data_IF_600974988545
#
_entry.id   IF_600974988545
#
_cell.length_a   1.000
_cell.length_b   1.000
_cell.length_c   1.000
_cell.angle_alpha   90.00
_cell.angle_beta   90.00
_cell.angle_gamma   90.00
#
_symmetry.space_group_name_H-M   'P 1'
#
loop_
_entity.id
_entity.type
_entity.pdbx_description
1 polymer ?
#
# COMPACT_ATOMS: atom_id res chain seq x y z
N UNK A 1 -13.01 13.23 16.38
CA UNK A 1 -12.92 11.69 16.60
C UNK A 1 -11.98 10.77 15.88
N UNK A 2 -10.57 11.15 16.12
CA UNK A 2 -9.58 10.05 15.53
C UNK A 2 -9.82 8.87 15.84
N UNK A 3 -10.58 8.30 14.24
CA UNK A 3 -10.52 6.56 14.18
C UNK A 3 -9.30 6.06 14.31
N UNK A 4 -9.18 5.18 15.75
CA UNK A 4 -8.03 4.17 15.89
C UNK A 4 -7.87 3.72 14.20
N UNK A 5 -6.50 3.99 13.26
CA UNK A 5 -6.10 2.88 12.37
C UNK A 5 -5.84 1.37 12.85
N UNK A 6 -5.28 1.53 14.09
CA UNK A 6 -5.07 0.23 14.77
C UNK A 6 -5.38 0.35 16.26
N UNK A 7 -6.41 -0.61 16.44
CA UNK A 7 -6.35 -0.77 17.86
C UNK A 7 -5.57 -1.22 18.31
N UNK A 8 -4.76 -1.64 18.43
CA UNK A 8 -3.23 -2.28 19.26
C UNK A 8 -1.82 -1.87 19.39
N UNK A 9 -1.87 -0.26 18.81
CA UNK A 9 -0.35 0.31 18.50
C UNK A 9 -0.76 1.73 17.77
N UNK A 10 0.84 2.22 18.14
CA UNK A 10 0.96 3.44 17.80
C UNK A 10 1.27 3.19 15.73
N UNK A 11 0.86 3.79 15.24
CA UNK A 11 1.37 3.34 13.70
C UNK A 11 1.93 4.50 13.05
N UNK A 12 2.67 4.41 12.31
CA UNK A 12 3.51 5.62 11.17
C UNK A 12 3.05 5.34 10.41
N UNK A 13 2.89 6.44 9.71
CA UNK A 13 2.79 6.85 7.94
C UNK A 13 3.89 6.60 7.43
N UNK A 14 3.58 5.83 6.02
CA UNK A 14 4.51 5.55 5.61
C UNK A 14 4.45 6.05 4.28
N UNK A 15 3.32 6.73 3.55
CA UNK A 15 3.04 7.24 2.63
C UNK A 15 1.68 7.56 2.50
N UNK A 16 1.75 8.94 1.87
CA UNK A 16 -0.12 9.62 1.94
C UNK A 16 -0.06 10.59 0.46
N UNK A 17 -1.79 10.47 0.55
CA UNK A 17 -1.85 10.83 -0.91
C UNK A 17 -3.14 11.30 -0.69
N UNK A 18 -4.05 12.19 -1.55
CA UNK A 18 -5.25 12.93 -1.25
C UNK A 18 -6.41 11.60 -1.62
N UNK A 19 -6.24 10.36 -1.77
CA UNK A 19 -7.04 9.54 -1.65
C UNK A 19 -6.68 8.57 -0.80
N UNK A 20 -5.84 8.78 -0.36
CA UNK A 20 -5.72 7.63 1.23
C UNK A 20 -4.12 7.74 1.54
N UNK A 21 -3.77 6.79 2.60
CA UNK A 21 -2.79 6.63 3.43
C UNK A 21 -1.99 5.06 3.62
N UNK A 22 -0.69 5.12 3.80
CA UNK A 22 -0.74 3.53 3.91
C UNK A 22 0.22 3.90 4.94
N UNK A 23 0.35 3.04 6.52
CA UNK A 23 1.01 3.03 7.74
C UNK A 23 1.36 1.94 7.98
N UNK A 24 2.55 2.12 8.94
CA UNK A 24 3.15 1.07 9.26
C UNK A 24 2.77 0.42 10.67
N UNK A 25 2.10 -0.81 11.42
CA UNK A 25 2.27 -1.07 12.28
C UNK A 25 3.55 -1.71 13.10
N UNK A 26 4.07 -0.79 13.86
CA UNK A 26 5.50 -1.64 14.12
C UNK A 26 5.67 -2.98 15.17
N UNK A 27 4.26 -3.50 16.29
CA UNK A 27 4.18 -4.37 16.90
C UNK A 27 3.36 -5.31 15.55
N UNK A 28 3.43 -5.60 14.77
CA UNK A 28 2.44 -7.09 14.18
C UNK A 28 3.11 -6.80 12.54
N UNK A 29 4.17 -6.11 12.42
CA UNK A 29 4.61 -6.46 11.08
C UNK A 29 3.76 -6.16 10.05
N UNK A 30 3.15 -5.45 9.72
CA UNK A 30 1.88 -5.32 9.06
C UNK A 30 1.54 -4.02 8.54
N UNK A 31 0.85 -3.94 7.18
CA UNK A 31 0.68 -2.57 6.70
C UNK A 31 -0.88 -2.34 6.51
N UNK A 32 -1.29 -0.80 7.06
CA UNK A 32 -2.89 -0.42 6.80
C UNK A 32 -2.92 0.30 5.55
N UNK A 33 -3.76 0.01 5.37
CA UNK A 33 -4.08 0.98 3.64
C UNK A 33 -5.12 1.31 4.12
N UNK A 34 -5.69 2.50 4.59
CA UNK A 34 -6.56 4.06 4.61
C UNK A 34 -6.68 4.02 2.77
N UNK A 35 -8.37 3.36 2.37
CA UNK A 35 -8.46 4.44 1.17
C UNK A 35 -10.16 3.98 1.28
N UNK A 36 -10.75 5.22 0.80
CA UNK A 36 -12.11 5.12 0.67
C UNK A 36 -12.61 5.20 1.72
N UNK A 37 -12.06 5.74 3.20
CA UNK A 37 -12.55 6.10 4.51
C UNK A 37 -12.60 4.84 5.19
N UNK A 38 -12.15 3.39 4.20
CA UNK A 38 -11.97 1.89 5.39
C UNK A 38 -10.49 1.86 5.47
N UNK A 39 -10.08 0.99 6.39
CA UNK A 39 -8.93 0.44 6.71
C UNK A 39 -8.35 -0.69 6.55
N UNK A 40 -8.03 -1.59 5.53
CA UNK A 40 -7.59 -3.16 5.06
C UNK A 40 -6.07 -3.34 5.79
N UNK A 41 -6.08 -4.52 6.36
CA UNK A 41 -4.44 -4.66 7.01
C UNK A 41 -3.85 -5.99 5.95
N UNK A 42 -2.26 -5.48 5.87
CA UNK A 42 -1.54 -6.31 4.93
C UNK A 42 -0.60 -7.26 5.75
N UNK A 43 -0.24 -8.05 5.30
CA UNK A 43 1.10 -8.72 6.10
C UNK A 43 2.02 -7.72 4.75
N UNK A 44 3.64 -7.71 5.27
CA UNK A 44 4.47 -7.14 4.44
C UNK A 44 4.37 -8.37 2.75
N UNK A 45 3.86 -9.55 2.88
CA UNK A 45 3.63 -10.29 1.77
C UNK A 45 3.00 -9.78 0.98
N UNK A 46 1.86 -10.03 1.51
CA UNK A 46 0.45 -10.08 0.80
C UNK A 46 0.01 -8.24 0.36
N UNK A 47 0.81 -7.31 1.05
CA UNK A 47 0.85 -6.06 0.42
C UNK A 47 1.61 -5.84 -0.85
N UNK A 48 2.75 -6.68 -0.84
CA UNK A 48 3.58 -6.60 -1.92
C UNK A 48 2.76 -7.65 -3.22
N UNK A 49 1.87 -8.44 -3.15
CA UNK A 49 0.90 -9.11 -4.05
C UNK A 49 0.16 -8.52 -4.41
N UNK A 50 -0.61 -7.37 -3.15
CA UNK A 50 -1.67 -6.91 -3.79
C UNK A 50 -1.41 -5.50 -5.14
N UNK A 51 0.32 -4.94 -4.69
CA UNK A 51 0.90 -3.95 -5.21
C UNK A 51 0.41 -4.62 -6.62
N UNK A 52 1.64 -5.71 -6.94
CA UNK A 52 1.83 -6.49 -8.25
C UNK A 52 0.15 -6.93 -8.63
N UNK A 53 -0.70 -7.25 -8.18
CA UNK A 53 -1.96 -7.16 -8.84
C UNK A 53 -2.54 -5.84 -9.39
N UNK A 54 -2.42 -4.96 -8.74
CA UNK A 54 -2.61 -3.81 -9.23
C UNK A 54 -1.68 -3.32 -10.64
N UNK A 55 -0.76 -3.76 -10.41
CA UNK A 55 0.04 -3.14 -11.51
C UNK A 55 -0.34 -4.22 -12.81
N UNK A 56 -1.00 -5.17 -12.44
CA UNK A 56 -1.76 -5.68 -13.74
C UNK A 56 -2.60 -5.48 -14.56
N UNK A 57 -3.42 -4.72 -13.90
CA UNK A 57 -4.46 -4.14 -14.48
C UNK A 57 -4.26 -3.67 -15.59
N UNK A 58 -4.93 -3.75 -16.77
CA UNK A 58 -4.88 -3.31 -18.17
C UNK A 58 -5.78 -2.00 -17.97
N UNK A 59 -5.42 -1.39 -17.74
CA UNK A 59 -6.42 0.18 -17.90
C UNK A 59 -6.25 0.83 -19.15
N UNK A 60 -5.76 0.57 -20.35
CA UNK A 60 -5.86 0.91 -21.65
C UNK A 60 -6.83 0.29 -22.41
N UNK A 61 -6.87 -1.11 -22.10
CA UNK A 61 -7.81 -1.82 -22.16
C UNK A 61 -9.34 -1.10 -21.67
N UNK A 62 -9.51 -1.54 -20.25
CA UNK A 62 -10.62 -0.50 -19.62
C UNK A 62 -10.93 0.43 -19.89
N UNK A 63 -10.41 1.47 -21.06
CA UNK A 63 -10.48 2.43 -20.78
C UNK A 63 -11.15 2.33 -22.55
N UNK A 64 -10.31 1.81 -23.47
CA UNK A 64 -10.91 1.23 -24.92
C UNK A 64 -12.00 0.50 -24.90
N UNK A 65 -12.72 -0.03 -23.97
CA UNK A 65 -13.36 -0.98 -24.37
C UNK A 65 -14.85 -0.57 -24.19
N UNK A 66 -15.84 -0.59 -24.80
CA UNK A 66 -17.09 0.42 -24.45
C UNK A 66 -18.48 -0.87 -23.76
N UNK A 67 -18.00 -2.07 -23.12
CA UNK A 67 -18.55 -2.88 -22.63
C UNK A 67 -18.66 -2.58 -20.97
N UNK A 68 -19.72 -2.49 -20.07
CA UNK A 68 -20.03 -2.11 -19.18
C UNK A 68 -19.26 -3.24 -18.05
N UNK A 69 -18.68 -4.30 -18.36
CA UNK A 69 -17.46 -5.35 -17.90
C UNK A 69 -16.81 -4.19 -17.43
N UNK A 70 -15.97 -3.83 -18.15
CA UNK A 70 -14.96 -3.12 -18.11
C UNK A 70 -14.66 -1.60 -17.71
N UNK A 71 -15.33 -1.12 -16.98
CA UNK A 71 -15.72 0.06 -16.55
C UNK A 71 -15.38 0.15 -14.92
N UNK A 72 -15.30 -1.09 -14.73
CA UNK A 72 -15.09 -1.79 -12.99
C UNK A 72 -13.77 -3.33 -13.06
N UNK A 73 -13.13 -2.75 -12.36
CA UNK A 73 -12.24 -3.68 -12.03
C UNK A 73 -12.35 -4.30 -10.37
N UNK A 74 -12.66 -5.78 -10.75
CA UNK A 74 -12.81 -6.45 -9.01
C UNK A 74 -11.41 -6.81 -8.12
N UNK A 75 -10.93 -6.32 -7.32
CA UNK A 75 -10.09 -6.62 -6.85
C UNK A 75 -10.07 -7.79 -5.39
N UNK A 76 -10.05 -9.27 -4.98
CA UNK A 76 -10.14 -9.27 -3.64
C UNK A 76 -8.46 -9.56 -3.52
N UNK A 77 -7.83 -8.87 -2.14
CA UNK A 77 -6.64 -8.73 -1.38
C UNK A 77 -6.44 -10.53 -0.84
N UNK A 78 -5.63 -11.03 -1.10
CA UNK A 78 -5.46 -12.40 -0.25
C UNK A 78 -5.74 -12.41 1.36
N UNK A 79 -6.49 -13.05 1.63
CA UNK A 79 -6.86 -13.39 2.93
C UNK A 79 -7.44 -12.18 3.83
N UNK A 80 -8.46 -11.81 3.12
CA UNK A 80 -9.39 -10.62 3.53
C UNK A 80 -10.57 -10.93 3.13
N UNK A 81 -11.87 -10.84 4.09
CA UNK A 81 -13.10 -10.86 3.67
C UNK A 81 -13.08 -9.71 2.50
N UNK A 82 -12.45 -8.84 2.09
CA UNK A 82 -12.86 -7.53 1.71
C UNK A 82 -12.46 -7.63 0.30
N UNK A 83 -13.56 -7.21 -0.53
CA UNK A 83 -13.45 -6.74 -2.21
C UNK A 83 -13.46 -5.18 -2.48
N UNK A 84 -12.40 -5.12 -3.79
CA UNK A 84 -12.27 -3.51 -4.04
C UNK A 84 -13.26 -3.51 -5.31
N UNK A 85 -14.00 -3.03 -5.62
CA UNK A 85 -14.47 -2.40 -6.52
C UNK A 85 -13.68 -1.39 -7.17
N UNK A 86 -13.13 -1.22 -8.27
CA UNK A 86 -12.34 -0.17 -8.79
C UNK A 86 -12.22 0.51 -9.91
N UNK A 87 -12.93 1.41 -10.20
CA UNK A 87 -13.09 2.20 -11.71
C UNK A 87 -11.64 2.39 -11.90
N UNK A 88 -11.31 2.97 -13.23
CA UNK A 88 -10.07 3.48 -13.85
C UNK A 88 -9.24 4.63 -13.14
N UNK A 89 -10.12 5.30 -12.41
CA UNK A 89 -9.53 5.99 -11.60
C UNK A 89 -8.91 5.54 -10.18
N UNK A 90 -9.46 4.59 -9.75
CA UNK A 90 -9.23 4.48 -7.87
C UNK A 90 -8.26 3.64 -8.53
N UNK A 91 -8.19 2.69 -9.73
CA UNK A 91 -6.67 1.76 -9.98
C UNK A 91 -5.64 2.86 -10.18
N UNK A 92 -5.67 3.68 -10.34
CA UNK A 92 -4.48 4.81 -10.99
C UNK A 92 -3.85 5.66 -9.36
N UNK A 93 -5.05 6.12 -8.64
CA UNK A 93 -4.84 6.58 -7.37
C UNK A 93 -4.33 5.25 -6.22
N UNK A 94 -4.62 4.00 -6.81
CA UNK A 94 -3.91 3.29 -5.56
C UNK A 94 -3.12 2.62 -6.18
N UNK A 95 -2.44 2.79 -7.69
CA UNK A 95 -0.93 2.70 -7.67
C UNK A 95 -0.36 3.52 -7.42
N UNK A 96 -0.39 4.79 -7.48
CA UNK A 96 -0.03 5.59 -7.27
C UNK A 96 0.28 5.78 -5.21
N UNK A 97 -0.44 5.48 -4.48
CA UNK A 97 -0.34 5.34 -3.27
C UNK A 97 0.83 3.79 -3.14
N UNK A 98 0.42 2.82 -3.67
CA UNK A 98 1.44 1.31 -3.38
C UNK A 98 2.76 1.23 -4.00
N UNK A 99 2.49 2.58 -5.07
CA UNK A 99 4.36 2.60 -5.44
C UNK A 99 5.00 3.78 -4.55
N UNK A 100 4.02 4.67 -4.00
CA UNK A 100 5.38 5.59 -3.44
C UNK A 100 5.66 5.15 -1.83
N UNK A 101 4.23 3.79 -1.62
CA UNK A 101 4.18 3.29 -0.24
C UNK A 101 5.72 2.02 -0.69
N UNK A 102 6.00 1.28 -1.43
CA UNK A 102 6.96 0.26 -1.76
C UNK A 102 8.33 1.46 -2.00
N UNK A 103 7.92 2.34 -2.38
CA UNK A 103 9.18 3.18 -2.44
C UNK A 103 9.78 3.25 -0.90
N UNK A 104 8.85 3.63 -0.05
CA UNK A 104 9.31 4.64 1.20
C UNK A 104 9.84 2.95 1.91
N UNK A 105 9.17 2.32 2.05
CA UNK A 105 9.60 0.54 2.22
C UNK A 105 11.38 0.13 1.81
N UNK A 106 11.85 0.40 0.54
CA UNK A 106 13.01 0.25 0.13
C UNK A 106 14.01 1.23 0.48
N UNK A 107 13.45 2.62 0.82
CA UNK A 107 14.52 3.64 0.99
C UNK A 107 14.63 3.28 2.74
N UNK A 108 13.89 3.00 3.54
CA UNK A 108 14.01 2.44 4.75
C UNK A 108 15.19 1.46 4.98
N UNK A 109 15.05 0.26 4.01
CA UNK A 109 15.90 -0.40 3.74
C UNK A 109 17.21 -0.07 3.61
N UNK A 110 17.53 0.92 2.58
CA UNK A 110 18.57 1.24 2.22
C UNK A 110 19.20 1.97 3.40
N UNK A 111 18.83 3.21 3.76
CA UNK A 111 19.10 3.70 5.16
C UNK A 111 19.58 2.83 6.18
N UNK A 112 18.86 1.81 6.56
CA UNK A 112 19.41 1.24 7.50
C UNK A 112 20.28 0.56 7.20
N UNK A 113 20.72 0.16 5.83
CA UNK A 113 21.69 -0.86 5.48
C UNK A 113 23.62 0.31 5.42
N UNK A 114 22.88 1.65 4.84
CA UNK A 114 24.01 2.37 5.13
C UNK A 114 24.09 2.66 6.46
N UNK A 115 23.53 3.21 7.27
CA UNK A 115 23.81 3.31 8.94
C UNK A 115 24.65 1.98 9.72
N UNK A 116 24.46 0.31 9.34
CA UNK A 116 24.70 -0.39 9.70
C UNK A 116 26.36 -0.43 9.02
N UNK A 117 26.77 -0.07 7.49
CA UNK A 117 28.02 -0.22 6.65
C UNK A 117 29.03 1.46 7.73
N UNK A 118 28.22 2.08 8.65
CA UNK A 118 29.09 3.47 9.18
C UNK A 118 30.05 2.95 9.97
N UNK A 119 31.33 2.72 9.59
CA UNK A 119 32.40 2.35 10.46
C UNK A 119 33.05 3.35 11.90
N UNK A 120 31.99 3.90 12.19
CA UNK A 120 32.58 5.37 13.06
C UNK A 120 32.34 4.45 14.15
N UNK A 121 32.34 3.29 14.60
CA UNK A 121 32.06 2.55 15.96
C UNK A 121 33.40 1.64 15.73
N UNK A 122 34.18 2.20 15.57
CA UNK A 122 35.16 1.03 15.75
C UNK A 122 36.60 2.00 15.70
N UNK A 123 36.74 2.82 16.11
CA UNK A 123 37.95 3.75 16.78
C UNK A 123 37.46 4.97 17.55
N UNK A 124 37.53 4.84 18.67
CA UNK A 124 37.71 5.13 19.96
C UNK A 124 37.68 5.06 21.20
#
# INVERSE_FOLDING_TARGET
MSKLVCPLAHVEEVFSTTAGTVYQCSRKNCFWLEYNNETTSFSVSDFLKFKKRMDAIDVEYMINDTTRSSDFEIVMPFRTERCFILAVEDVLQLRELLDGAKFMMELNSVIRTCLQVSPFAVLA
#
